data_IF_201348054538
#
_entry.id   IF_201348054538
#
_cell.length_a   1.000
_cell.length_b   1.000
_cell.length_c   1.000
_cell.angle_alpha   90.00
_cell.angle_beta   90.00
_cell.angle_gamma   90.00
#
_symmetry.space_group_name_H-M   'P 1'
#
loop_
_entity.id
_entity.type
_entity.pdbx_description
1 polymer ?
#
# COMPACT_ATOMS: atom_id res chain seq x y z
N UNK A 1 -12.11 8.23 14.94
CA UNK A 1 -11.23 7.10 15.39
C UNK A 1 -11.13 6.67 14.06
N UNK A 2 -9.73 6.40 14.25
CA UNK A 2 -8.86 5.41 13.02
C UNK A 2 -9.54 3.76 12.89
N UNK A 3 -9.56 4.19 11.73
CA UNK A 3 -10.02 2.20 11.60
C UNK A 3 -9.54 2.01 10.29
N UNK A 4 -9.33 0.84 10.19
CA UNK A 4 -8.87 -0.15 8.44
C UNK A 4 -9.45 0.56 7.18
N UNK A 5 -10.68 0.82 7.93
CA UNK A 5 -11.27 1.49 6.09
C UNK A 5 -10.93 2.40 5.65
N UNK A 6 -10.43 3.36 6.55
CA UNK A 6 -9.69 5.03 6.82
C UNK A 6 -8.51 4.73 5.92
N UNK A 7 -7.86 3.64 6.55
CA UNK A 7 -6.79 3.00 5.99
C UNK A 7 -6.18 2.84 4.57
N UNK A 8 -7.11 1.74 4.33
CA UNK A 8 -7.72 1.43 2.87
C UNK A 8 -7.74 2.36 2.35
N UNK A 9 -8.54 3.95 2.24
CA UNK A 9 -9.13 5.00 1.61
C UNK A 9 -7.97 5.24 1.32
N UNK A 10 -7.13 5.48 2.53
CA UNK A 10 -5.72 6.67 2.14
C UNK A 10 -4.52 5.86 1.50
N UNK A 11 -4.54 4.64 1.63
CA UNK A 11 -3.34 4.14 0.55
C UNK A 11 -3.62 4.05 -0.67
N UNK A 12 -5.34 4.05 -0.71
CA UNK A 12 -5.06 3.96 -2.03
C UNK A 12 -5.23 5.14 -2.88
N UNK A 13 -5.73 6.58 -2.20
CA UNK A 13 -5.48 7.69 -2.89
C UNK A 13 -4.03 8.44 -2.64
N UNK A 14 -3.00 7.42 -1.70
CA UNK A 14 -1.81 8.00 -1.63
C UNK A 14 -1.16 7.55 -2.76
N UNK A 15 -1.33 6.46 -2.71
CA UNK A 15 -0.47 5.95 -4.14
C UNK A 15 -0.96 5.97 -5.29
N UNK A 16 -2.24 6.26 -5.56
CA UNK A 16 -2.48 6.90 -6.89
C UNK A 16 -1.93 8.57 -7.01
N UNK A 17 -1.90 9.54 -5.90
CA UNK A 17 -1.11 10.88 -6.07
C UNK A 17 0.68 10.39 -6.06
N UNK A 18 0.77 9.70 -5.82
CA UNK A 18 2.12 9.52 -5.70
C UNK A 18 2.90 8.69 -7.12
N UNK A 19 1.63 8.16 -7.94
CA UNK A 19 2.11 7.23 -9.01
C UNK A 19 2.20 9.07 -10.30
N UNK A 20 1.54 9.36 -9.86
CA UNK A 20 0.76 10.74 -10.72
C UNK A 20 2.11 11.68 -10.87
N UNK A 21 2.52 12.05 -9.37
CA UNK A 21 3.56 12.90 -9.22
C UNK A 21 5.07 12.26 -9.47
N UNK A 22 4.97 11.03 -10.02
CA UNK A 22 6.51 9.94 -10.07
C UNK A 22 6.69 10.09 -8.94
N UNK A 23 6.51 10.30 -7.59
CA UNK A 23 7.38 9.81 -6.83
C UNK A 23 7.56 8.45 -6.23
N UNK A 24 8.60 8.37 -6.76
CA UNK A 24 9.34 7.15 -6.73
C UNK A 24 9.66 6.38 -5.12
N UNK A 25 10.09 7.27 -4.29
CA UNK A 25 10.60 6.87 -3.07
C UNK A 25 9.05 6.96 -2.17
N UNK A 26 8.25 8.07 -2.28
CA UNK A 26 6.77 8.01 -1.80
C UNK A 26 6.05 6.81 -2.05
N UNK A 27 6.83 5.75 -3.00
CA UNK A 27 6.11 4.62 -4.23
C UNK A 27 6.51 3.57 -2.73
N UNK A 28 8.04 3.26 -2.49
CA UNK A 28 8.74 3.14 -1.49
C UNK A 28 8.37 2.74 -0.54
N UNK A 29 8.38 3.92 -0.01
CA UNK A 29 7.59 4.37 1.29
C UNK A 29 5.99 3.87 1.86
N UNK A 30 5.59 3.86 0.53
CA UNK A 30 3.83 3.34 0.78
C UNK A 30 3.90 1.75 0.69
N UNK A 31 4.94 1.05 0.08
CA UNK A 31 5.13 -0.25 -0.15
C UNK A 31 5.78 -0.97 1.03
N UNK A 32 6.50 -0.45 2.19
CA UNK A 32 7.21 -0.96 3.04
C UNK A 32 5.85 -1.01 4.20
N UNK A 33 5.46 0.36 4.70
CA UNK A 33 4.07 0.67 5.26
C UNK A 33 3.18 -0.72 4.99
N UNK A 34 2.71 -1.08 3.41
CA UNK A 34 1.29 -1.93 3.70
C UNK A 34 2.69 -3.02 3.77
N UNK A 35 3.36 -3.72 4.32
CA UNK A 35 3.95 -4.88 4.28
C UNK A 35 3.70 -4.85 5.95
N UNK A 36 4.43 -3.99 6.61
CA UNK A 36 4.30 -3.74 8.06
C UNK A 36 3.13 -3.77 9.02
N UNK A 37 1.98 -3.39 7.86
CA UNK A 37 0.26 -3.76 8.40
C UNK A 37 0.11 -5.20 7.72
N UNK A 38 0.28 -5.84 6.73
CA UNK A 38 0.08 -6.96 6.48
C UNK A 38 0.37 -8.04 7.72
N UNK A 39 1.79 -8.10 8.07
CA UNK A 39 2.39 -8.85 9.05
C UNK A 39 1.54 -8.61 10.55
N UNK A 40 1.00 -7.57 10.51
CA UNK A 40 0.18 -6.71 11.67
C UNK A 40 -1.30 -7.79 11.61
N UNK A 41 -1.78 -7.71 11.10
CA UNK A 41 -2.92 -7.82 10.74
C UNK A 41 -3.10 -9.50 10.59
N UNK A 42 -2.16 -10.43 9.94
CA UNK A 42 -1.98 -11.80 10.38
C UNK A 42 -0.98 -12.50 11.72
N UNK A 43 -0.39 -11.32 12.13
CA UNK A 43 -0.60 -11.90 13.89
C UNK A 43 -1.92 -11.49 14.75
N UNK A 44 -2.59 -10.31 14.19
CA UNK A 44 -3.61 -10.78 15.16
C UNK A 44 -4.87 -11.65 14.41
N UNK A 45 -4.99 -12.48 13.30
CA UNK A 45 -5.18 -13.33 12.75
C UNK A 45 -6.58 -12.89 11.80
N UNK A 46 -6.76 -11.19 11.48
CA UNK A 46 -7.31 -10.77 10.50
C UNK A 46 -6.95 -10.89 9.31
N UNK A 47 -7.28 -12.06 8.77
CA UNK A 47 -6.89 -12.44 7.51
C UNK A 47 -7.40 -11.94 6.14
N UNK A 48 -8.85 -11.19 6.32
CA UNK A 48 -9.21 -10.38 4.96
C UNK A 48 -8.49 -8.90 5.12
N UNK A 49 -7.92 -8.36 6.52
CA UNK A 49 -7.73 -7.26 6.18
C UNK A 49 -6.13 -7.41 5.80
N UNK A 50 -5.41 -8.74 6.22
CA UNK A 50 -4.20 -8.99 5.24
C UNK A 50 -4.41 -9.29 3.78
N UNK A 51 -5.25 -9.35 3.34
CA UNK A 51 -5.59 -10.03 2.25
C UNK A 51 -5.58 -8.65 1.32
N UNK A 52 -6.27 -8.04 1.89
CA UNK A 52 -6.70 -6.59 1.18
C UNK A 52 -5.72 -5.35 1.46
N UNK A 53 -4.95 -5.37 2.18
CA UNK A 53 -3.15 -4.69 2.40
C UNK A 53 -2.39 -5.47 1.55
N UNK A 54 -1.95 -6.44 0.98
CA UNK A 54 -1.55 -7.27 0.03
C UNK A 54 -1.69 -6.74 -1.26
N UNK A 55 -3.10 -6.59 -1.57
CA UNK A 55 -3.74 -5.97 -2.96
C UNK A 55 -3.00 -4.96 -3.31
N UNK A 56 -2.99 -3.61 -1.96
CA UNK A 56 -2.43 -2.90 -2.13
C UNK A 56 -1.07 -2.75 -2.31
N UNK A 57 -0.18 -3.80 -1.51
CA UNK A 57 1.30 -3.81 -1.92
C UNK A 57 1.91 -3.98 -2.82
N UNK A 58 1.01 -5.15 -3.53
CA UNK A 58 1.55 -5.37 -5.19
C UNK A 58 0.63 -4.12 -6.03
N UNK A 59 -0.16 -3.61 -5.74
CA UNK A 59 -0.28 -2.47 -6.72
C UNK A 59 0.31 -1.22 -6.48
N UNK A 60 1.25 -1.16 -5.51
CA UNK A 60 2.69 0.03 -5.48
C UNK A 60 3.54 -0.58 -6.04
N UNK A 61 3.94 -2.25 -5.96
CA UNK A 61 5.23 -2.61 -6.71
C UNK A 61 5.22 -2.15 -8.53
N UNK A 62 3.30 -2.62 -8.56
CA UNK A 62 3.49 -2.60 -10.26
C UNK A 62 4.10 -1.08 -10.44
N UNK A 63 3.17 -0.08 -9.88
CA UNK A 63 3.35 1.09 -10.31
C UNK A 63 5.07 1.71 -9.93
N UNK A 64 5.78 1.12 -8.92
CA UNK A 64 7.39 1.36 -9.13
C UNK A 64 8.02 1.01 -10.39
N UNK A 65 7.36 -0.55 -10.79
CA UNK A 65 7.59 -1.36 -12.02
C UNK A 65 7.61 -0.60 -12.87
N UNK A 66 6.37 -0.15 -13.23
CA UNK A 66 5.82 0.89 -14.34
C UNK A 66 6.75 2.59 -14.64
N UNK A 67 7.41 3.28 -13.62
CA UNK A 67 7.82 3.63 -13.49
C UNK A 67 9.69 4.09 -13.74
N UNK A 68 10.25 2.83 -13.39
CA UNK A 68 11.27 2.46 -13.45
C UNK A 68 11.35 2.01 -14.92
N UNK A 69 10.89 1.54 -15.71
CA UNK A 69 10.76 1.05 -17.38
C UNK A 69 10.26 2.27 -18.18
N UNK A 70 10.30 3.75 -17.94
CA UNK A 70 9.46 4.71 -18.40
C UNK A 70 11.87 5.58 -18.47
#
# INVERSE_FOLDING_TARGET
>A
MLNLDLIFAHFERTIAERFLSRDLEGLRRSQWALVELVDAAEAAGDRESALRLRVLASKVANHREALADD
#
